data_IF_994862563713
#
_entry.id   IF_994862563713
#
_cell.length_a   1.000
_cell.length_b   1.000
_cell.length_c   1.000
_cell.angle_alpha   90.00
_cell.angle_beta   90.00
_cell.angle_gamma   90.00
#
_symmetry.space_group_name_H-M   'P 1'
#
loop_
_entity.id
_entity.type
_entity.pdbx_description
1 polymer ?
#
# COMPACT_ATOMS: atom_id res chain seq x y z
N UNK A 1 6.61 14.15 -4.75
CA UNK A 1 6.64 13.91 -2.96
C UNK A 1 5.61 12.90 -2.46
N UNK A 2 6.29 12.27 -1.57
CA UNK A 2 5.56 11.31 -1.09
C UNK A 2 3.81 12.15 -0.37
N UNK A 3 3.84 13.30 -0.29
CA UNK A 3 2.50 13.30 0.39
C UNK A 3 1.45 13.84 -0.91
N UNK A 4 2.19 13.88 -2.39
CA UNK A 4 1.56 14.23 -3.58
C UNK A 4 0.49 12.43 -3.66
N UNK A 5 1.35 11.28 -3.64
CA UNK A 5 1.31 10.03 -3.48
C UNK A 5 0.45 9.37 -2.98
N UNK A 6 0.55 10.02 -1.94
CA UNK A 6 -0.43 9.34 -0.54
C UNK A 6 -2.00 10.17 -0.45
N UNK A 7 -1.83 11.47 -1.17
CA UNK A 7 -3.35 11.81 -0.96
C UNK A 7 -4.32 10.99 -2.77
N UNK A 8 -3.41 11.13 -3.31
CA UNK A 8 -3.52 10.15 -4.53
C UNK A 8 -4.49 9.08 -4.74
N UNK A 9 -3.63 8.26 -3.69
CA UNK A 9 -4.19 7.04 -3.25
C UNK A 9 -5.45 7.40 -2.20
N UNK A 10 -5.47 8.04 -1.47
CA UNK A 10 -6.32 8.11 0.07
C UNK A 10 -7.62 9.19 -1.14
N UNK A 11 -7.35 9.68 -1.88
CA UNK A 11 -8.37 10.58 -2.49
C UNK A 11 -9.36 9.44 -3.16
N UNK A 12 -9.52 8.60 -3.77
CA UNK A 12 -10.73 7.65 -4.30
C UNK A 12 -10.59 6.63 -3.50
N UNK A 13 -9.74 6.35 -2.51
CA UNK A 13 -10.15 4.89 -1.53
C UNK A 13 -11.59 6.02 -0.68
N UNK A 14 -11.66 7.44 0.12
CA UNK A 14 -12.51 8.36 0.34
C UNK A 14 -13.36 8.07 -0.38
N UNK A 15 -13.61 8.50 -1.40
CA UNK A 15 -14.51 8.84 -2.73
C UNK A 15 -15.68 7.16 -2.80
N UNK A 16 -14.86 5.88 -2.71
CA UNK A 16 -15.24 4.39 -2.94
C UNK A 16 -15.94 3.92 -1.74
N UNK A 17 -14.82 4.12 -0.66
CA UNK A 17 -15.09 3.14 0.48
C UNK A 17 -14.90 3.90 1.39
N UNK A 18 -14.76 5.52 1.96
CA UNK A 18 -15.15 5.97 2.76
C UNK A 18 -13.44 6.40 3.88
N UNK A 19 -13.69 6.99 5.02
CA UNK A 19 -12.69 7.29 5.97
C UNK A 19 -11.66 6.35 6.27
N UNK A 20 -12.25 5.26 6.83
CA UNK A 20 -11.45 4.03 7.25
C UNK A 20 -10.75 3.86 6.37
N UNK A 21 -10.87 3.51 5.01
CA UNK A 21 -9.68 3.29 4.10
C UNK A 21 -9.29 4.35 3.46
N UNK A 22 -9.40 5.51 3.43
CA UNK A 22 -8.95 6.67 3.24
C UNK A 22 -7.38 7.11 4.55
N UNK A 23 -7.91 6.89 5.56
CA UNK A 23 -6.70 7.00 6.67
C UNK A 23 -5.45 5.69 6.73
N UNK A 24 -6.29 4.70 6.03
CA UNK A 24 -5.22 3.48 5.84
C UNK A 24 -4.55 4.06 4.75
N UNK A 25 -4.89 4.58 3.86
CA UNK A 25 -4.40 4.79 2.24
C UNK A 25 -3.38 6.13 2.52
N UNK A 26 -3.58 6.95 3.35
CA UNK A 26 -2.78 8.14 4.02
C UNK A 26 -1.63 7.76 4.76
N UNK A 27 -1.91 6.20 5.18
CA UNK A 27 -1.05 6.16 6.20
C UNK A 27 0.00 4.70 5.74
N UNK A 28 -0.37 4.42 4.65
CA UNK A 28 0.16 3.46 3.51
C UNK A 28 1.81 3.01 3.77
N UNK A 29 2.49 4.31 3.91
CA UNK A 29 3.79 4.14 3.75
C UNK A 29 4.28 5.08 4.81
N UNK A 30 3.60 5.46 5.87
CA UNK A 30 4.36 6.21 6.68
C UNK A 30 4.84 5.16 7.93
N UNK A 31 4.71 3.85 7.59
CA UNK A 31 5.36 3.08 8.59
C UNK A 31 6.59 2.04 8.08
N UNK A 32 7.17 2.22 7.41
CA UNK A 32 7.80 1.41 5.92
C UNK A 32 9.46 1.47 7.09
N UNK A 33 10.39 0.16 6.90
CA UNK A 33 11.31 0.31 7.82
C UNK A 33 12.28 1.13 6.93
N UNK A 34 13.10 2.12 7.18
CA UNK A 34 13.61 1.41 9.14
C UNK A 34 12.56 2.18 10.39
N UNK A 35 11.86 2.99 9.57
CA UNK A 35 11.19 3.82 10.59
C UNK A 35 10.31 3.22 11.47
N UNK A 36 9.85 2.09 11.04
CA UNK A 36 8.76 1.63 11.94
C UNK A 36 9.22 0.70 13.18
N UNK A 37 8.17 0.94 14.33
CA UNK A 37 8.64 0.07 15.68
C UNK A 37 7.27 -1.11 16.15
N UNK A 38 7.28 -1.93 16.65
CA UNK A 38 5.96 -2.25 17.39
C UNK A 38 4.92 -1.32 17.91
N UNK A 39 5.89 -0.61 18.76
CA UNK A 39 5.11 0.77 19.56
C UNK A 39 4.52 1.92 18.52
N UNK A 40 4.99 1.94 17.38
CA UNK A 40 4.44 2.54 16.05
C UNK A 40 2.74 2.56 15.71
N UNK A 41 2.97 1.26 15.78
CA UNK A 41 1.69 0.24 15.40
C UNK A 41 1.12 0.01 16.27
N UNK A 42 1.12 0.00 17.74
CA UNK A 42 -0.13 -0.12 18.62
C UNK A 42 -0.30 1.22 19.05
N UNK A 43 0.38 2.65 18.80
CA UNK A 43 0.01 4.00 18.69
C UNK A 43 -0.89 4.53 17.44
N UNK A 44 -0.84 3.61 16.84
CA UNK A 44 -1.62 3.85 15.33
C UNK A 44 -2.84 3.65 15.64
N UNK A 45 -2.89 2.06 16.47
CA UNK A 45 -3.95 1.46 16.54
C UNK A 45 -5.00 2.26 18.01
N UNK A 46 -4.44 3.10 18.83
CA UNK A 46 -4.69 3.69 19.93
C UNK A 46 -5.81 4.82 19.64
N UNK A 47 -4.89 5.63 18.39
CA UNK A 47 -5.50 6.95 17.82
C UNK A 47 -6.70 6.72 16.54
N UNK A 48 -6.60 5.48 15.52
CA UNK A 48 -7.43 5.29 14.85
C UNK A 48 -8.49 3.74 14.94
N UNK A 49 -8.23 2.57 16.30
CA UNK A 49 -8.60 1.62 16.22
C UNK A 49 -8.12 0.71 15.65
N UNK A 50 -8.50 -0.57 16.24
CA UNK A 50 -7.90 -1.77 15.87
C UNK A 50 -8.06 -2.25 14.63
N UNK A 51 -9.10 -2.06 13.38
CA UNK A 51 -9.51 -1.94 12.56
C UNK A 51 -8.22 -1.44 11.59
N UNK A 52 -8.04 0.25 11.89
CA UNK A 52 -7.02 0.57 11.09
C UNK A 52 -5.57 0.07 11.16
N UNK A 53 -4.80 -0.15 12.28
CA UNK A 53 -3.99 -1.13 12.73
C UNK A 53 -3.70 -2.28 11.85
N UNK A 54 -4.77 -3.11 12.20
CA UNK A 54 -4.87 -4.40 11.63
C UNK A 54 -4.07 -4.00 9.70
N UNK A 55 -5.10 -3.43 9.33
CA UNK A 55 -4.75 -2.96 8.22
C UNK A 55 -3.56 -2.09 7.80
N UNK A 56 -2.88 -1.52 8.00
CA UNK A 56 -1.91 -0.84 8.01
C UNK A 56 -0.61 -1.49 8.58
N UNK A 57 -0.75 -2.56 9.43
CA UNK A 57 0.27 -3.73 9.38
C UNK A 57 -0.05 -4.33 8.03
N UNK A 58 -0.73 -4.80 7.21
CA UNK A 58 -1.24 -5.86 6.43
C UNK A 58 0.03 -5.02 5.12
N UNK A 59 -0.65 -3.72 5.06
CA UNK A 59 -0.33 -2.75 4.16
C UNK A 59 1.36 -2.50 4.22
N UNK A 60 2.24 -2.70 5.50
CA UNK A 60 3.41 -2.41 5.42
C UNK A 60 4.12 -3.57 5.26
N UNK A 61 5.11 -3.47 3.99
CA UNK A 61 6.14 -4.72 3.92
C UNK A 61 6.80 -4.69 4.91
N UNK A 62 7.47 -6.25 5.52
CA UNK A 62 8.43 -5.67 6.46
C UNK A 62 10.24 -6.40 5.99
N UNK A 63 10.60 -6.18 6.53
CA UNK A 63 12.06 -6.34 6.07
C UNK A 63 12.70 -7.30 6.27
N UNK A 64 13.19 -7.73 4.54
CA UNK A 64 13.10 -9.15 3.90
C UNK A 64 12.34 -9.66 3.50
N UNK A 65 10.89 -9.21 3.75
CA UNK A 65 9.90 -10.26 3.49
C UNK A 65 9.83 -9.85 1.40
N UNK A 66 9.58 -11.33 0.84
CA UNK A 66 9.33 -11.45 -0.41
C UNK A 66 8.04 -10.67 -1.04
N UNK A 67 7.99 -9.53 -2.04
CA UNK A 67 7.39 -8.78 -2.21
C UNK A 67 6.02 -9.46 -2.83
N UNK A 68 6.45 -10.25 -3.75
CA UNK A 68 4.92 -11.54 -4.62
C UNK A 68 4.90 -12.61 -4.06
N UNK A 69 5.89 -13.11 -3.46
CA UNK A 69 5.60 -14.09 -2.82
C UNK A 69 5.05 -14.43 -1.17
N UNK A 70 5.53 -13.31 -0.78
CA UNK A 70 5.31 -13.09 0.89
C UNK A 70 4.02 -12.05 1.42
N UNK A 71 4.52 -11.02 0.98
CA UNK A 71 3.87 -9.68 1.03
C UNK A 71 2.71 -9.05 0.49
N UNK A 72 2.80 -9.48 -0.70
CA UNK A 72 1.25 -9.25 -1.39
C UNK A 72 0.41 -10.42 -1.15
N UNK A 73 0.34 -11.32 -0.77
CA UNK A 73 -0.34 -12.43 0.26
C UNK A 73 -1.21 -12.11 1.04
N UNK A 74 -0.22 -12.15 2.18
CA UNK A 74 -0.75 -11.38 3.18
C UNK A 74 -1.21 -9.78 3.20
N UNK A 75 -0.48 -8.92 2.62
CA UNK A 75 -1.29 -7.99 2.91
C UNK A 75 -3.35 -8.02 2.26
N UNK A 76 -3.02 -9.03 0.79
CA UNK A 76 -4.37 -9.20 0.66
C UNK A 76 -5.25 -9.87 1.20
N UNK A 77 -4.86 -10.26 2.14
CA UNK A 77 -5.81 -11.45 3.26
C UNK A 77 -6.45 -10.26 3.78
N UNK A 78 -6.05 -9.02 4.04
CA UNK A 78 -6.80 -8.34 4.71
C UNK A 78 -7.69 -7.29 3.83
N UNK A 79 -9.00 -7.47 3.96
CA UNK A 79 -9.79 -6.47 2.99
C UNK A 79 -9.67 -5.29 3.01
N UNK A 80 -9.25 -4.34 3.83
CA UNK A 80 -8.69 -3.33 3.53
C UNK A 80 -7.30 -2.79 3.03
N UNK A 81 -6.31 -3.73 3.60
CA UNK A 81 -5.17 -3.38 3.07
C UNK A 81 -5.41 -3.87 1.55
N UNK A 82 -6.40 -4.79 1.05
CA UNK A 82 -6.23 -5.14 -0.04
C UNK A 82 -6.47 -4.32 -1.26
N UNK A 83 -7.64 -3.30 -0.83
CA UNK A 83 -8.28 -2.30 -1.48
C UNK A 83 -7.33 -1.39 -1.72
N UNK A 84 -6.60 -0.54 -0.51
CA UNK A 84 -5.66 0.78 -0.59
C UNK A 84 -4.22 0.16 -1.62
N UNK A 85 -4.12 -1.21 -1.18
CA UNK A 85 -2.75 -1.69 -2.31
C UNK A 85 -3.35 -1.69 -3.63
N UNK A 86 -3.96 -2.37 -3.82
CA UNK A 86 -4.65 -2.34 -5.35
C UNK A 86 -4.64 -1.20 -5.97
N UNK A 87 -5.35 0.10 -4.83
CA UNK A 87 -5.20 1.83 -5.76
C UNK A 87 -3.86 2.37 -5.60
N UNK A 88 -2.88 1.98 -4.94
CA UNK A 88 -1.40 2.02 -4.77
C UNK A 88 -1.06 1.43 -5.99
N UNK A 89 -1.14 0.45 -6.42
CA UNK A 89 -0.44 -0.32 -7.28
C UNK A 89 -0.85 0.33 -8.62
N UNK A 90 -2.40 0.62 -8.44
CA UNK A 90 -3.05 1.31 -10.16
C UNK A 90 -2.17 2.69 -10.38
N UNK A 91 -2.25 3.29 -9.27
CA UNK A 91 -1.65 4.76 -9.14
C UNK A 91 0.05 4.50 -9.38
N UNK A 92 0.48 3.78 -9.03
CA UNK A 92 2.19 3.57 -9.45
C UNK A 92 2.43 2.73 -10.88
N UNK A 93 1.08 2.18 -11.43
CA UNK A 93 1.28 1.70 -12.62
C UNK A 93 0.93 2.54 -14.05
N UNK A 94 0.03 3.13 -13.53
CA UNK A 94 -0.31 4.64 -14.52
C UNK A 94 0.75 5.44 -14.92
N UNK A 95 1.44 5.57 -13.39
CA UNK A 95 2.56 5.93 -13.56
C UNK A 95 3.77 5.93 -14.48
N UNK A 96 3.76 4.56 -14.59
CA UNK A 96 5.09 4.20 -15.09
C UNK A 96 6.27 4.48 -16.49
N UNK A 97 4.99 5.62 -17.22
CA UNK A 97 5.38 6.16 -18.15
C UNK A 97 6.32 7.19 -17.92
N UNK A 98 6.04 8.05 -16.56
CA UNK A 98 7.33 9.30 -15.79
C UNK A 98 8.61 8.88 -15.29
N UNK A 99 8.69 7.65 -15.37
CA UNK A 99 9.84 6.87 -14.68
C UNK A 99 11.04 6.90 -16.61
N UNK A 100 12.63 7.40 -15.96
CA UNK A 100 13.29 7.71 -17.28
C UNK A 100 14.26 6.63 -17.73
N UNK A 101 14.56 5.53 -16.45
CA UNK A 101 15.15 4.44 -16.66
C UNK A 101 14.11 3.70 -17.68
N UNK A 102 14.86 2.95 -19.08
CA UNK A 102 13.89 1.89 -19.65
C UNK A 102 13.53 0.80 -19.10
N UNK A 103 14.63 0.50 -18.08
CA UNK A 103 14.78 -0.89 -17.63
C UNK A 103 14.09 -0.99 -16.32
N UNK A 104 14.06 -0.06 -15.58
CA UNK A 104 13.06 0.34 -14.41
C UNK A 104 11.87 0.40 -14.91
N UNK A 105 11.43 0.99 -16.11
CA UNK A 105 9.88 1.14 -16.53
C UNK A 105 9.97 -0.66 -16.68
N UNK A 106 10.30 -1.65 -17.20
CA UNK A 106 10.09 -2.59 -17.64
C UNK A 106 10.11 -3.95 -16.48
N UNK A 107 10.85 -3.77 -15.44
CA UNK A 107 11.01 -4.47 -14.15
C UNK A 107 9.62 -3.96 -13.18
N UNK A 108 9.11 -2.29 -13.61
CA UNK A 108 8.39 -2.54 -12.30
C UNK A 108 6.73 -2.68 -13.12
N UNK A 109 6.72 -2.63 -14.32
CA UNK A 109 5.79 -2.87 -14.90
C UNK A 109 5.45 -4.41 -15.17
N UNK A 110 6.62 -5.35 -15.08
CA UNK A 110 6.22 -6.91 -14.30
C UNK A 110 5.76 -6.58 -13.04
N UNK A 111 6.00 -6.38 -12.08
CA UNK A 111 5.86 -6.22 -10.84
C UNK A 111 4.40 -6.02 -10.22
N UNK A 112 4.37 -4.57 -10.45
CA UNK A 112 3.12 -3.82 -10.31
C UNK A 112 1.85 -5.02 -11.56
N UNK A 113 1.79 -5.43 -12.32
CA UNK A 113 0.83 -5.52 -13.46
C UNK A 113 0.54 -7.48 -12.78
N UNK A 114 1.78 -8.02 -12.22
CA UNK A 114 1.99 -9.44 -11.50
C UNK A 114 1.17 -9.38 -10.36
N UNK A 115 0.93 -8.23 -9.22
CA UNK A 115 0.47 -8.22 -8.55
C UNK A 115 -0.47 -7.97 -8.48
N UNK A 116 -1.27 -6.81 -9.26
CA UNK A 116 -2.58 -7.02 -9.46
C UNK A 116 -3.48 -7.92 -10.38
N UNK A 117 -2.29 -8.61 -11.41
CA UNK A 117 -2.97 -9.99 -11.33
C UNK A 117 -3.87 -11.22 -10.00
N UNK A 118 -2.89 -11.27 -8.99
CA UNK A 118 -2.77 -11.47 -7.81
C UNK A 118 -4.64 -11.20 -7.11
N UNK A 119 -4.51 -9.46 -7.43
CA UNK A 119 -5.95 -8.95 -7.30
C UNK A 119 -6.96 -9.41 -7.29
N UNK A 120 -6.68 -10.27 -8.85
CA UNK A 120 -7.51 -10.73 -9.33
C UNK A 120 -8.94 -9.08 -10.71
N UNK A 121 -7.80 -8.62 -10.78
CA UNK A 121 -7.87 -7.76 -11.80
C UNK A 121 -7.19 -7.81 -13.32
#
# INVERSE_FOLDING_TARGET
>A
PIMFHAMAVAKPLMEKYGETHAIVGLLHDAYENPWNTEADFVGCGEIFGPEVEAAVRAVTKAEGEHYLEEYIPRCFANPIAKLVKVTDLENNYNGLHTIPNPDDRVRLTAKYGTALEMAGE
#
